data_IF_696707808798
#
_entry.id   IF_696707808798
#
_cell.length_a   1.000
_cell.length_b   1.000
_cell.length_c   1.000
_cell.angle_alpha   90.00
_cell.angle_beta   90.00
_cell.angle_gamma   90.00
#
_symmetry.space_group_name_H-M   'P 1'
#
loop_
_entity.id
_entity.type
_entity.pdbx_description
1 polymer ?
#
# COMPACT_ATOMS: atom_id res chain seq x y z
N UNK A 1 34.09 39.03 5.56
CA UNK A 1 33.45 37.81 5.47
C UNK A 1 32.88 37.14 3.86
N UNK A 2 33.05 35.81 4.10
CA UNK A 2 32.99 34.99 2.57
C UNK A 2 31.19 35.41 2.38
N UNK A 3 31.36 35.47 0.58
CA UNK A 3 30.26 35.76 0.12
C UNK A 3 29.05 34.51 0.20
N UNK A 4 29.50 33.58 1.13
CA UNK A 4 28.37 32.37 1.09
C UNK A 4 27.22 33.27 2.54
N UNK A 5 28.27 33.82 3.59
CA UNK A 5 26.84 34.45 4.57
C UNK A 5 25.58 35.38 4.38
N UNK A 6 25.92 36.22 2.94
CA UNK A 6 25.09 37.28 2.16
C UNK A 6 23.98 36.36 1.49
N UNK A 7 24.39 35.28 0.86
CA UNK A 7 23.28 34.54 0.16
C UNK A 7 22.91 33.95 0.50
N UNK A 8 22.66 33.58 2.02
CA UNK A 8 21.70 33.11 3.08
C UNK A 8 20.77 34.39 3.99
N UNK A 9 20.96 35.70 3.68
CA UNK A 9 20.59 36.52 4.18
C UNK A 9 19.76 36.92 2.87
N UNK A 10 20.16 37.05 1.71
CA UNK A 10 19.17 37.00 0.43
C UNK A 10 18.04 35.81 0.39
N UNK A 11 18.23 34.62 0.54
CA UNK A 11 17.43 33.79 0.71
C UNK A 11 16.02 33.85 1.96
N UNK A 12 16.62 34.36 2.98
CA UNK A 12 15.87 34.39 4.18
C UNK A 12 15.11 35.89 4.26
N UNK A 13 15.28 36.86 3.01
CA UNK A 13 14.46 38.19 3.42
C UNK A 13 13.54 37.77 1.44
N UNK A 14 13.66 37.69 0.55
CA UNK A 14 12.61 37.14 -0.10
C UNK A 14 11.30 36.18 -0.29
N UNK A 15 11.10 35.66 0.75
CA UNK A 15 9.80 35.22 1.24
C UNK A 15 8.83 36.44 1.94
N UNK A 16 7.81 36.92 0.92
CA UNK A 16 6.78 37.82 1.01
C UNK A 16 6.29 38.48 2.03
N UNK A 17 6.74 38.92 2.87
CA UNK A 17 6.79 39.58 4.46
C UNK A 17 7.03 40.26 4.57
N UNK A 18 8.71 40.93 4.32
CA UNK A 18 9.66 41.31 4.72
C UNK A 18 10.12 42.84 4.66
N UNK A 19 8.94 43.90 4.56
CA UNK A 19 9.23 45.03 4.02
C UNK A 19 9.74 46.12 5.20
N UNK A 20 8.64 45.42 6.62
CA UNK A 20 9.57 46.25 7.75
C UNK A 20 10.39 45.81 8.63
N UNK A 21 10.98 44.39 8.18
CA UNK A 21 11.97 44.52 8.63
C UNK A 21 13.31 44.95 8.47
N UNK A 22 13.79 45.66 7.19
CA UNK A 22 14.92 46.09 6.30
C UNK A 22 14.85 47.73 7.48
N UNK A 23 13.97 48.07 7.92
CA UNK A 23 14.00 49.47 8.35
C UNK A 23 14.67 50.03 9.59
N UNK A 24 14.85 48.29 10.45
CA UNK A 24 15.04 48.53 11.74
C UNK A 24 16.79 47.90 11.89
N UNK A 25 16.86 46.96 10.96
CA UNK A 25 18.00 46.48 10.96
C UNK A 25 19.43 47.70 10.44
N UNK A 26 20.60 47.81 11.35
CA UNK A 26 21.80 48.29 10.49
C UNK A 26 22.35 47.86 9.40
N UNK A 27 22.13 49.51 8.50
CA UNK A 27 22.41 49.41 7.69
C UNK A 27 24.20 49.57 7.37
N UNK A 28 24.63 48.73 6.19
CA UNK A 28 26.46 49.30 6.05
C UNK A 28 26.36 50.27 4.83
N UNK A 29 27.22 50.75 4.69
CA UNK A 29 27.70 51.37 3.35
C UNK A 29 29.13 50.96 2.70
N UNK A 30 29.25 50.48 1.56
CA UNK A 30 29.93 50.11 1.08
C UNK A 30 31.34 51.15 1.44
N UNK A 31 32.52 50.36 1.72
CA UNK A 31 33.62 50.40 2.42
C UNK A 31 33.39 50.75 3.97
N UNK A 32 32.78 50.03 4.75
CA UNK A 32 32.62 50.53 5.88
C UNK A 32 33.36 49.24 6.96
N UNK A 33 33.77 49.60 8.02
CA UNK A 33 34.85 48.50 8.56
C UNK A 33 33.60 47.84 9.88
N UNK A 34 32.82 46.94 9.35
CA UNK A 34 31.66 46.24 9.86
C UNK A 34 32.28 45.45 11.34
N UNK A 35 31.89 46.19 12.91
CA UNK A 35 32.40 45.17 13.47
C UNK A 35 31.66 43.63 14.02
N UNK A 36 32.09 43.05 14.54
CA UNK A 36 31.12 41.66 14.73
C UNK A 36 29.83 41.78 15.61
N UNK A 37 29.85 42.68 17.01
CA UNK A 37 28.94 42.97 17.14
C UNK A 37 27.84 43.85 17.05
N UNK A 38 28.32 44.55 15.70
CA UNK A 38 26.80 44.86 15.21
C UNK A 38 26.45 44.24 14.16
N UNK A 39 26.83 43.21 13.41
CA UNK A 39 26.20 41.96 12.74
C UNK A 39 25.83 41.16 13.37
N UNK A 40 25.99 40.91 14.65
CA UNK A 40 25.80 39.84 15.78
C UNK A 40 24.10 40.61 16.21
N UNK A 41 24.23 42.12 15.97
CA UNK A 41 23.09 43.10 16.49
C UNK A 41 21.57 42.62 15.70
N UNK A 42 22.18 42.97 14.33
CA UNK A 42 20.91 42.42 13.16
C UNK A 42 20.39 41.20 13.34
N UNK A 43 21.45 39.81 13.30
CA UNK A 43 21.35 38.22 13.81
C UNK A 43 19.82 38.47 14.87
N UNK A 44 20.78 38.75 15.95
CA UNK A 44 19.57 39.05 16.96
C UNK A 44 18.55 39.55 16.58
N UNK A 45 18.04 40.50 16.12
CA UNK A 45 17.21 41.07 15.97
C UNK A 45 16.08 40.14 14.99
N UNK A 46 16.95 39.57 14.09
CA UNK A 46 16.06 38.91 12.65
C UNK A 46 15.16 37.58 13.77
N UNK A 47 16.01 37.23 14.93
CA UNK A 47 16.14 35.95 15.54
C UNK A 47 14.98 36.50 16.10
N UNK A 48 14.91 37.55 16.41
CA UNK A 48 13.88 38.14 17.63
C UNK A 48 12.35 38.41 16.79
N UNK A 49 12.61 38.63 15.48
CA UNK A 49 11.52 38.80 15.12
C UNK A 49 11.03 37.33 14.12
N UNK A 50 11.90 36.71 14.15
CA UNK A 50 11.46 35.65 14.10
C UNK A 50 10.51 34.54 14.65
N UNK A 51 11.29 34.82 15.96
CA UNK A 51 10.48 34.43 17.36
C UNK A 51 9.17 35.18 17.64
N UNK A 52 8.97 36.43 17.17
CA UNK A 52 7.74 37.09 17.54
C UNK A 52 6.47 37.09 16.75
N UNK A 53 5.44 37.23 17.15
CA UNK A 53 4.02 36.44 17.06
C UNK A 53 4.02 37.82 15.49
N UNK A 54 3.84 36.99 14.14
CA UNK A 54 3.83 37.46 13.74
C UNK A 54 4.58 37.26 12.19
N UNK A 55 5.85 36.66 12.15
CA UNK A 55 6.80 36.01 11.27
C UNK A 55 6.01 34.79 10.33
N UNK A 56 5.83 35.30 8.96
CA UNK A 56 5.35 33.92 7.81
C UNK A 56 7.11 33.57 7.33
N UNK A 57 6.92 32.45 6.87
CA UNK A 57 8.43 31.73 6.42
C UNK A 57 9.55 30.94 6.97
N UNK A 58 9.24 30.53 8.05
CA UNK A 58 10.05 30.04 9.37
C UNK A 58 9.53 28.72 9.41
N UNK A 59 10.70 27.55 9.65
CA UNK A 59 10.57 26.41 10.02
C UNK A 59 11.40 26.90 11.75
N UNK A 60 10.34 26.19 12.82
CA UNK A 60 10.84 26.20 14.44
C UNK A 60 11.22 24.68 14.45
N UNK A 61 12.50 24.63 15.50
CA UNK A 61 12.90 23.59 15.49
C UNK A 61 13.06 23.80 17.32
N UNK A 62 12.06 22.98 17.74
CA UNK A 62 12.52 22.64 19.80
C UNK A 62 12.43 21.27 19.93
N UNK A 63 12.72 20.96 21.07
CA UNK A 63 12.67 19.71 21.88
C UNK A 63 12.18 19.66 23.03
N UNK A 64 11.28 18.55 23.66
CA UNK A 64 10.72 17.93 24.49
C UNK A 64 11.24 17.34 25.12
N UNK A 65 11.92 17.44 26.64
CA UNK A 65 12.32 16.08 27.04
C UNK A 65 11.36 15.33 28.35
N UNK A 66 11.26 14.30 28.36
CA UNK A 66 10.29 13.82 28.81
C UNK A 66 10.88 12.51 29.86
N UNK A 67 12.10 12.49 29.97
CA UNK A 67 12.61 11.23 30.76
C UNK A 67 12.56 11.47 32.19
N UNK A 68 11.98 12.77 32.65
CA UNK A 68 11.76 12.90 33.94
C UNK A 68 10.37 13.28 34.21
N UNK A 69 9.95 13.58 33.01
CA UNK A 69 8.50 14.03 33.22
C UNK A 69 7.86 13.43 32.02
N UNK A 70 7.28 12.59 31.99
CA UNK A 70 5.94 11.87 30.66
C UNK A 70 4.91 12.93 30.74
N UNK A 71 4.47 14.19 31.23
CA UNK A 71 3.58 15.00 30.82
C UNK A 71 4.18 16.07 29.56
N UNK A 72 5.63 16.20 30.09
CA UNK A 72 5.87 17.76 29.26
C UNK A 72 5.78 18.17 27.81
N UNK A 73 5.39 16.86 27.42
CA UNK A 73 5.06 17.55 26.02
C UNK A 73 3.60 18.35 25.83
N UNK A 74 2.39 18.17 27.05
CA UNK A 74 1.14 18.50 27.02
C UNK A 74 1.50 20.10 27.61
N UNK A 75 2.43 20.32 28.74
CA UNK A 75 2.84 21.50 29.50
C UNK A 75 3.20 22.26 28.20
N UNK A 76 4.05 22.07 27.46
CA UNK A 76 4.92 22.38 26.28
C UNK A 76 3.87 22.55 25.16
N UNK A 77 2.50 22.33 24.97
CA UNK A 77 1.49 23.33 24.42
C UNK A 77 0.55 24.03 25.12
N UNK A 78 0.32 23.68 26.29
CA UNK A 78 -0.07 24.23 27.22
C UNK A 78 0.03 25.79 27.48
N UNK A 79 1.77 25.51 27.45
CA UNK A 79 2.41 27.52 27.39
C UNK A 79 1.94 27.84 26.42
N UNK A 80 1.17 27.67 25.07
CA UNK A 80 0.95 28.44 24.36
C UNK A 80 1.63 28.36 22.44
N UNK A 81 0.73 28.15 21.66
CA UNK A 81 1.41 27.72 20.65
C UNK A 81 2.43 28.85 20.02
N UNK A 82 3.89 28.73 19.67
CA UNK A 82 4.73 29.36 18.82
C UNK A 82 4.22 30.05 17.60
N UNK A 83 4.11 30.87 16.88
CA UNK A 83 3.89 31.54 16.10
C UNK A 83 5.03 30.81 14.83
N UNK A 84 4.96 30.00 14.27
CA UNK A 84 5.59 29.30 12.75
C UNK A 84 4.89 28.90 11.54
N UNK A 85 5.29 28.74 10.77
CA UNK A 85 4.15 28.04 9.29
C UNK A 85 4.63 26.58 9.19
N UNK A 86 5.82 26.03 9.67
CA UNK A 86 5.48 24.88 10.26
C UNK A 86 6.72 24.84 11.40
N UNK A 87 6.53 23.38 12.33
CA UNK A 87 7.12 23.31 14.13
C UNK A 87 7.54 21.61 13.80
N UNK A 88 8.87 21.72 13.53
CA UNK A 88 9.26 20.08 14.20
C UNK A 88 9.52 20.34 15.80
N UNK A 89 8.77 19.46 16.56
CA UNK A 89 9.33 19.44 18.07
C UNK A 89 9.91 17.71 17.90
N UNK A 90 11.03 17.89 18.80
CA UNK A 90 12.06 16.79 18.57
C UNK A 90 11.73 16.30 20.14
N UNK A 91 11.00 15.01 20.16
CA UNK A 91 10.67 13.86 21.49
C UNK A 91 12.38 13.07 21.92
N UNK A 92 12.48 13.83 23.44
CA UNK A 92 13.39 12.96 24.04
C UNK A 92 12.63 11.83 24.97
N UNK A 93 12.74 10.66 25.06
CA UNK A 93 12.74 9.86 26.36
C UNK A 93 10.80 9.48 26.16
N UNK A 94 9.85 9.21 26.90
CA UNK A 94 8.62 8.57 26.72
C UNK A 94 7.50 9.66 26.99
N UNK A 95 6.99 10.65 25.79
CA UNK A 95 6.10 11.35 26.44
C UNK A 95 4.69 10.64 26.52
N UNK A 96 4.09 11.28 27.62
CA UNK A 96 2.58 11.34 27.05
C UNK A 96 1.65 11.79 26.19
N UNK A 97 0.48 11.39 25.81
CA UNK A 97 -0.28 12.12 24.66
C UNK A 97 -1.78 12.57 24.99
N UNK A 98 -1.95 12.06 26.10
CA UNK A 98 -3.53 11.78 26.79
C UNK A 98 -3.98 13.42 27.18
N UNK A 99 -3.06 14.11 27.45
CA UNK A 99 -3.02 16.05 27.65
C UNK A 99 -3.04 16.51 26.83
N UNK A 100 -2.25 16.03 25.59
CA UNK A 100 -1.82 16.97 24.73
C UNK A 100 -3.08 17.42 23.93
N UNK A 101 -3.11 18.81 23.67
CA UNK A 101 -4.15 19.89 22.91
C UNK A 101 -3.04 20.74 22.24
N UNK A 102 -3.64 20.54 20.67
CA UNK A 102 -2.45 21.73 19.98
C UNK A 102 -3.61 22.20 19.30
N UNK A 103 -3.80 23.71 18.48
CA UNK A 103 -4.87 24.36 18.47
C UNK A 103 -4.75 24.57 16.88
N UNK A 104 -3.81 24.30 15.90
CA UNK A 104 -2.37 24.53 14.92
C UNK A 104 -2.38 23.54 14.22
N UNK A 105 -1.77 23.45 12.54
CA UNK A 105 -2.08 22.88 12.00
C UNK A 105 -0.13 22.76 11.82
N UNK A 106 0.30 22.41 10.69
CA UNK A 106 1.77 21.93 10.29
C UNK A 106 2.88 22.17 11.56
N UNK A 107 3.17 20.64 11.39
CA UNK A 107 3.58 20.53 13.16
C UNK A 107 4.25 18.76 12.31
N UNK A 108 5.22 18.75 12.79
CA UNK A 108 6.34 17.29 12.69
C UNK A 108 6.74 16.84 14.13
N UNK A 109 6.25 15.39 14.61
CA UNK A 109 7.14 15.43 15.90
C UNK A 109 8.15 14.40 15.03
N UNK A 110 9.40 14.85 15.84
CA UNK A 110 10.64 13.75 15.42
C UNK A 110 11.06 12.71 16.39
N UNK A 111 11.83 12.29 16.38
CA UNK A 111 12.73 11.04 17.55
C UNK A 111 13.60 12.01 17.96
N UNK A 112 14.07 11.86 19.48
CA UNK A 112 15.57 12.55 19.52
C UNK A 112 16.75 11.11 19.46
N UNK A 113 17.57 11.04 18.99
CA UNK A 113 18.60 9.93 18.13
C UNK A 113 19.24 9.52 19.54
N UNK A 114 18.51 9.62 20.90
CA UNK A 114 18.51 8.50 21.83
C UNK A 114 17.40 8.34 21.84
N UNK A 115 16.54 8.00 21.36
CA UNK A 115 15.38 7.65 20.97
C UNK A 115 14.19 8.56 21.97
N UNK A 116 12.98 8.69 21.27
CA UNK A 116 12.25 9.15 21.18
C UNK A 116 10.68 8.45 21.13
N UNK A 117 9.72 8.48 21.93
CA UNK A 117 8.46 7.75 21.87
C UNK A 117 6.95 8.61 22.70
N UNK A 118 6.02 7.93 21.91
CA UNK A 118 5.10 8.79 22.10
C UNK A 118 3.89 7.70 23.07
N UNK A 119 3.24 7.58 24.36
CA UNK A 119 2.00 6.61 24.42
C UNK A 119 1.10 7.70 24.65
N UNK A 120 -0.35 6.80 24.35
CA UNK A 120 -1.19 7.31 24.53
C UNK A 120 -2.31 7.71 23.08
N UNK A 121 -3.49 7.30 22.65
CA UNK A 121 -4.18 7.43 21.51
C UNK A 121 -3.70 8.65 20.98
N UNK A 122 -3.17 8.94 19.74
CA UNK A 122 -3.62 10.23 19.07
C UNK A 122 -4.09 10.30 17.63
N UNK A 123 -4.84 11.72 18.19
CA UNK A 123 -5.92 11.39 17.20
C UNK A 123 -5.65 13.02 15.99
N UNK A 124 -5.46 12.65 14.93
CA UNK A 124 -5.43 14.19 14.49
C UNK A 124 -6.75 14.54 13.50
N UNK A 125 -6.83 15.57 13.46
CA UNK A 125 -8.37 15.87 13.03
C UNK A 125 -8.42 17.07 12.52
N UNK A 126 -9.69 17.46 12.15
CA UNK A 126 -10.12 19.22 11.12
C UNK A 126 -9.50 19.57 9.95
N UNK A 127 -8.87 18.90 9.36
CA UNK A 127 -8.17 19.25 8.24
C UNK A 127 -6.60 19.80 8.57
N UNK A 128 -6.01 18.96 10.07
CA UNK A 128 -4.68 19.52 10.63
C UNK A 128 -3.84 18.62 9.44
N UNK A 129 -2.72 19.21 9.49
CA UNK A 129 -1.28 18.95 8.92
C UNK A 129 0.04 17.92 9.96
N UNK A 130 -0.24 16.92 10.04
CA UNK A 130 0.45 16.33 11.27
C UNK A 130 1.38 15.38 10.55
N UNK A 131 2.67 15.02 10.92
CA UNK A 131 3.39 14.62 10.73
C UNK A 131 4.30 13.92 11.96
N UNK A 132 4.73 12.27 11.75
CA UNK A 132 5.45 11.44 12.62
C UNK A 132 6.38 10.97 12.13
N UNK A 133 7.97 11.12 12.77
CA UNK A 133 9.23 10.84 11.86
C UNK A 133 10.33 10.23 13.15
N UNK A 134 10.91 9.14 12.49
CA UNK A 134 12.08 8.81 13.44
C UNK A 134 11.22 8.82 14.71
N UNK A 135 10.03 7.72 15.33
CA UNK A 135 9.80 7.49 16.52
C UNK A 135 9.03 6.41 16.76
N UNK A 136 8.68 6.04 18.10
CA UNK A 136 8.03 4.89 18.37
C UNK A 136 6.62 5.40 18.89
N UNK A 137 5.65 4.99 18.58
CA UNK A 137 4.31 5.48 18.46
C UNK A 137 3.53 3.83 19.65
N UNK A 138 3.43 3.60 21.23
CA UNK A 138 2.95 2.89 21.49
C UNK A 138 1.49 2.78 21.40
N UNK A 139 0.57 3.43 20.96
CA UNK A 139 -0.82 3.34 21.38
C UNK A 139 -1.23 3.67 19.92
N UNK A 140 -2.45 3.77 19.83
CA UNK A 140 -3.44 4.22 18.27
C UNK A 140 -2.98 5.52 17.39
N UNK A 141 -2.81 6.07 16.01
CA UNK A 141 -2.71 7.00 15.65
C UNK A 141 -3.92 6.91 14.53
N UNK A 142 -3.93 8.14 14.61
CA UNK A 142 -5.79 8.09 13.87
C UNK A 142 -5.69 9.19 13.43
N UNK A 143 -5.71 9.34 12.01
CA UNK A 143 -6.34 10.42 10.48
C UNK A 143 -7.78 10.63 10.56
N UNK A 144 -8.19 11.67 10.76
CA UNK A 144 -9.57 11.65 10.69
C UNK A 144 -9.96 13.59 10.30
N UNK A 145 -11.34 13.46 9.65
CA UNK A 145 -11.48 14.60 9.84
C UNK A 145 -11.31 15.34 8.41
N UNK A 146 -10.77 14.74 7.67
CA UNK A 146 -9.60 15.27 6.31
C UNK A 146 -8.43 15.75 6.64
N UNK A 147 -7.69 15.38 7.89
CA UNK A 147 -6.93 15.50 8.35
C UNK A 147 -5.85 14.92 7.20
N UNK A 148 -4.51 15.61 6.95
CA UNK A 148 -3.34 15.26 6.15
C UNK A 148 -2.25 14.79 6.79
N UNK A 149 -1.57 13.99 6.50
CA UNK A 149 -0.22 13.85 7.71
C UNK A 149 1.05 12.77 6.46
N UNK A 150 2.03 12.75 7.35
CA UNK A 150 2.94 12.10 6.91
C UNK A 150 3.72 11.08 8.06
N UNK A 151 3.80 10.12 7.55
CA UNK A 151 4.84 9.08 9.12
C UNK A 151 6.05 8.51 8.34
N UNK A 152 7.05 8.42 8.66
CA UNK A 152 8.39 8.16 8.31
C UNK A 152 9.00 7.30 9.45
N UNK A 153 9.94 6.74 9.51
CA UNK A 153 10.77 5.76 10.27
C UNK A 153 9.85 5.07 11.23
N UNK A 154 8.89 5.19 11.22
CA UNK A 154 7.89 5.20 12.43
C UNK A 154 7.55 3.67 13.32
N UNK A 155 7.81 3.23 14.22
CA UNK A 155 7.71 1.94 14.78
C UNK A 155 6.46 2.07 16.02
N UNK A 156 5.83 0.74 15.47
CA UNK A 156 4.91 0.32 16.34
C UNK A 156 5.01 -0.60 17.08
N UNK A 157 4.64 -0.52 18.76
CA UNK A 157 4.84 -1.71 19.87
C UNK A 157 4.48 -2.64 19.51
N UNK A 158 3.60 -2.90 18.38
CA UNK A 158 2.62 -4.26 17.94
C UNK A 158 1.34 -4.91 18.39
N UNK A 159 1.25 -3.94 18.99
CA UNK A 159 -0.05 -3.87 19.54
C UNK A 159 -1.15 -2.14 19.23
N UNK A 160 0.11 -1.64 18.35
CA UNK A 160 -1.22 0.07 18.20
C UNK A 160 -1.81 -0.54 16.52
N UNK A 161 -2.47 0.49 16.48
CA UNK A 161 -3.57 0.72 15.32
C UNK A 161 -3.25 1.97 14.51
N UNK A 162 -2.96 1.66 12.97
CA UNK A 162 -2.77 3.25 12.55
C UNK A 162 -4.37 3.28 11.70
N UNK A 163 -5.07 4.45 11.99
CA UNK A 163 -6.08 4.19 10.77
C UNK A 163 -5.98 5.73 10.35
N UNK A 164 -6.69 5.76 9.05
CA UNK A 164 -6.83 6.80 7.78
C UNK A 164 -8.26 6.67 7.35
N UNK A 165 -8.83 7.89 7.59
CA UNK A 165 -10.48 7.62 7.91
C UNK A 165 -11.28 9.02 7.21
N UNK A 166 -12.52 9.21 7.33
CA UNK A 166 -12.77 10.29 6.57
C UNK A 166 -12.40 11.33 5.72
N UNK A 167 -12.01 10.75 4.75
CA UNK A 167 -11.23 11.47 2.91
C UNK A 167 -10.22 12.11 4.05
N UNK A 168 -9.50 11.33 4.75
CA UNK A 168 -8.13 11.89 5.22
C UNK A 168 -7.03 11.49 4.12
N UNK A 169 -5.63 11.63 4.33
CA UNK A 169 -4.53 11.63 3.48
C UNK A 169 -3.40 11.25 4.14
N UNK A 170 -2.77 10.09 4.26
CA UNK A 170 -1.24 9.97 5.18
C UNK A 170 -0.47 9.49 3.84
N UNK A 171 0.69 9.79 4.05
CA UNK A 171 2.12 9.51 3.44
C UNK A 171 2.62 8.53 4.28
N UNK A 172 3.21 7.60 3.74
CA UNK A 172 4.06 7.09 4.34
C UNK A 172 5.69 6.85 4.07
N UNK A 173 6.67 6.84 4.50
CA UNK A 173 8.22 6.83 4.08
C UNK A 173 8.75 5.80 4.72
N UNK A 174 10.26 5.01 4.16
CA UNK A 174 10.59 3.92 4.74
C UNK A 174 10.73 3.71 6.07
N UNK A 175 11.18 2.28 6.46
CA UNK A 175 11.58 2.28 7.52
C UNK A 175 9.90 2.13 8.67
N UNK A 176 8.93 2.25 8.40
CA UNK A 176 7.23 2.25 9.27
C UNK A 176 7.14 0.69 8.60
N UNK A 177 7.37 0.30 10.42
CA UNK A 177 7.43 -0.86 10.95
C UNK A 177 6.49 -1.61 12.29
N UNK A 178 6.15 -2.78 12.21
CA UNK A 178 5.62 -3.60 13.60
C UNK A 178 4.43 -2.55 14.09
N UNK A 179 3.41 -2.52 12.78
CA UNK A 179 2.16 -1.93 13.15
C UNK A 179 1.13 -3.19 13.20
N UNK A 180 0.53 -3.14 14.24
CA UNK A 180 -0.72 -4.40 14.50
C UNK A 180 -1.56 -4.56 13.18
N UNK A 181 -2.00 -3.26 12.80
CA UNK A 181 -3.30 -3.24 11.81
C UNK A 181 -3.12 -1.49 11.78
N UNK A 182 -3.43 -1.79 10.37
CA UNK A 182 -3.29 -0.57 9.45
C UNK A 182 -5.33 -0.23 8.76
N UNK A 183 -5.78 0.56 8.92
CA UNK A 183 -6.96 0.58 8.95
C UNK A 183 -7.13 2.02 7.69
N UNK A 184 -7.56 1.80 6.50
CA UNK A 184 -8.06 2.98 5.31
C UNK A 184 -9.07 3.26 5.18
N UNK A 185 -9.92 4.07 5.49
CA UNK A 185 -11.27 3.83 5.27
C UNK A 185 -12.54 5.33 4.84
N UNK A 186 -13.41 5.14 4.19
CA UNK A 186 -14.55 6.45 4.02
C UNK A 186 -13.82 7.30 2.85
N UNK A 187 -13.67 6.86 1.83
CA UNK A 187 -12.78 7.83 1.23
C UNK A 187 -11.66 8.16 1.02
N UNK A 188 -10.72 7.61 1.71
CA UNK A 188 -9.45 8.08 2.60
C UNK A 188 -8.46 7.41 1.43
N UNK A 189 -7.14 8.33 1.27
CA UNK A 189 -5.91 7.90 0.36
C UNK A 189 -4.41 7.39 1.38
N UNK A 190 -4.09 6.45 0.92
CA UNK A 190 -2.83 6.15 1.80
C UNK A 190 -1.39 6.17 0.14
N UNK A 191 -0.62 6.50 0.78
CA UNK A 191 0.45 6.39 -0.19
C UNK A 191 2.09 6.43 0.35
N UNK A 192 3.21 5.14 -0.47
CA UNK A 192 4.47 5.46 0.55
C UNK A 192 5.11 4.52 -0.07
N UNK A 193 6.37 4.73 0.44
CA UNK A 193 7.46 3.60 -0.29
C UNK A 193 7.34 1.95 0.31
N UNK A 194 8.00 1.89 1.61
CA UNK A 194 7.65 0.51 2.14
C UNK A 194 6.48 0.53 3.33
N UNK A 195 6.02 -0.73 3.48
CA UNK A 195 5.07 -1.08 4.62
C UNK A 195 5.13 -2.03 5.42
N UNK A 196 5.51 -2.51 6.70
CA UNK A 196 5.34 -3.62 7.09
C UNK A 196 4.50 -3.60 8.24
N UNK A 197 3.22 -4.15 8.21
CA UNK A 197 2.04 -4.29 8.91
C UNK A 197 1.34 -6.06 9.24
N UNK A 198 1.03 -6.44 10.15
CA UNK A 198 0.56 -7.89 10.32
C UNK A 198 -0.75 -7.84 9.82
N UNK A 199 -1.59 -6.73 9.54
CA UNK A 199 -3.12 -6.60 8.92
C UNK A 199 -3.26 -5.36 8.66
N UNK A 200 -3.66 -5.32 6.84
CA UNK A 200 -4.29 -4.09 6.19
C UNK A 200 -5.69 -4.43 5.86
N UNK A 201 -6.11 -3.77 6.15
CA UNK A 201 -7.42 -3.04 5.91
C UNK A 201 -8.05 -1.89 5.09
N UNK A 202 -8.68 -2.33 3.51
CA UNK A 202 -8.44 -1.02 2.72
C UNK A 202 -10.21 -0.96 2.59
N UNK A 203 -11.21 0.00 2.99
CA UNK A 203 -12.49 0.20 2.52
C UNK A 203 -13.37 1.12 2.16
N UNK A 204 -13.39 1.36 0.80
CA UNK A 204 -14.12 2.27 -0.05
C UNK A 204 -12.80 3.05 -0.16
N UNK A 205 -12.02 2.99 -0.34
CA UNK A 205 -10.73 4.02 -0.26
C UNK A 205 -9.79 3.80 -0.99
N UNK A 206 -8.56 4.16 -1.50
CA UNK A 206 -6.88 4.01 -2.47
C UNK A 206 -6.19 3.59 -1.50
N UNK A 207 -5.26 3.02 -1.95
CA UNK A 207 -3.80 2.77 -1.57
C UNK A 207 -2.96 2.60 -2.76
N UNK A 208 -1.55 3.15 -2.07
CA UNK A 208 -0.63 2.71 -3.20
C UNK A 208 0.84 2.56 -2.63
N UNK A 209 1.62 1.65 -2.73
CA UNK A 209 2.63 1.09 -1.91
C UNK A 209 4.30 1.19 -3.11
N UNK A 210 5.15 1.06 -2.43
CA UNK A 210 5.97 0.79 -3.28
C UNK A 210 6.11 -0.78 -2.91
N UNK A 211 6.29 -1.13 -1.80
CA UNK A 211 6.09 -2.72 -0.70
C UNK A 211 5.11 -2.79 -0.14
N UNK A 212 4.65 -4.08 0.34
CA UNK A 212 4.32 -4.36 1.07
C UNK A 212 4.24 -5.72 2.23
N UNK A 213 4.68 -5.90 3.37
CA UNK A 213 4.39 -6.99 3.93
C UNK A 213 3.25 -6.74 5.17
N UNK A 214 2.39 -8.05 5.03
CA UNK A 214 1.39 -8.27 5.46
C UNK A 214 1.14 -9.92 6.21
N UNK A 215 2.09 -9.77 7.57
CA UNK A 215 2.35 -11.36 8.17
C UNK A 215 0.79 -12.46 8.48
N UNK A 216 -0.53 -11.28 8.14
CA UNK A 216 -1.43 -11.94 8.37
C UNK A 216 -2.79 -12.05 7.42
N UNK A 217 -3.01 -10.65 6.94
CA UNK A 217 -4.30 -10.36 5.99
C UNK A 217 -4.17 -9.34 5.30
N UNK A 218 -4.62 -9.09 3.93
CA UNK A 218 -4.71 -7.91 2.76
C UNK A 218 -5.86 -8.15 2.56
N UNK A 219 -7.23 -7.02 2.95
CA UNK A 219 -8.89 -7.12 3.13
C UNK A 219 -8.75 -6.10 2.22
N UNK A 220 -9.80 -5.91 0.59
CA UNK A 220 -9.94 -4.52 0.14
C UNK A 220 -11.22 -4.86 0.07
N UNK A 221 -12.15 -4.01 0.60
CA UNK A 221 -13.63 -3.65 -0.07
C UNK A 221 -13.62 -2.78 -0.90
N UNK A 222 -14.61 -2.72 -1.90
CA UNK A 222 -15.11 -1.60 -3.00
C UNK A 222 -13.40 -0.40 -2.83
N UNK A 223 -12.80 -1.07 -2.66
CA UNK A 223 -10.82 -0.44 -2.37
C UNK A 223 -10.15 -0.57 -3.73
N UNK A 224 -9.46 0.05 -3.82
CA UNK A 224 -8.12 -0.08 -5.06
C UNK A 224 -6.78 -0.37 -4.32
N UNK A 225 -6.04 -1.22 -4.85
CA UNK A 225 -4.71 -1.12 -4.12
C UNK A 225 -3.54 -1.04 -5.38
N UNK A 226 -2.44 -0.36 -5.16
CA UNK A 226 -1.54 -0.81 -6.20
C UNK A 226 -0.31 -0.84 -5.63
N UNK A 227 0.85 -1.44 -6.43
CA UNK A 227 2.45 -1.33 -6.17
C UNK A 227 2.69 -1.00 -7.30
N UNK A 228 4.21 -0.56 -7.01
CA UNK A 228 5.12 0.05 -8.20
C UNK A 228 6.33 -0.16 -8.17
N UNK A 229 6.98 -1.36 -7.75
CA UNK A 229 8.38 -1.80 -7.53
C UNK A 229 8.25 -3.26 -7.96
N UNK A 230 9.10 -3.96 -7.63
CA UNK A 230 9.35 -5.34 -8.55
C UNK A 230 9.10 -6.20 -7.29
N UNK A 231 9.19 -5.51 -6.22
CA UNK A 231 8.86 -6.92 -4.67
C UNK A 231 7.62 -6.79 -4.35
N UNK A 232 6.43 -5.89 -4.70
CA UNK A 232 5.38 -6.15 -5.01
C UNK A 232 4.68 -6.09 -3.06
N UNK A 233 3.72 -7.49 -3.30
CA UNK A 233 3.29 -7.80 -1.94
C UNK A 233 3.54 -9.37 -1.57
N UNK A 234 4.16 -9.73 0.18
CA UNK A 234 4.19 -10.65 0.64
C UNK A 234 2.80 -10.44 1.47
N UNK A 235 2.24 -11.69 1.65
CA UNK A 235 1.36 -11.82 2.70
C UNK A 235 0.50 -13.10 2.79
N UNK A 236 -0.29 -13.11 3.95
CA UNK A 236 -0.45 -14.70 4.46
C UNK A 236 -1.55 -15.02 3.32
N UNK A 237 -2.67 -13.76 3.89
CA UNK A 237 -3.88 -13.86 2.75
C UNK A 237 -4.30 -12.92 2.12
N UNK A 238 -4.82 -12.34 1.19
CA UNK A 238 -5.65 -11.67 0.43
C UNK A 238 -6.95 -12.02 0.02
N UNK A 239 -7.88 -11.34 0.33
CA UNK A 239 -9.16 -11.46 -0.03
C UNK A 239 -9.65 -9.99 -0.80
N UNK A 240 -10.09 -9.58 -2.05
CA UNK A 240 -10.77 -9.07 -2.50
C UNK A 240 -12.37 -8.92 -2.77
N UNK A 241 -13.19 -8.32 -2.53
CA UNK A 241 -14.39 -7.72 -2.34
C UNK A 241 -15.14 -6.86 -2.66
N UNK A 242 -16.39 -6.74 -3.16
CA UNK A 242 -17.34 -5.32 -3.31
C UNK A 242 -16.51 -4.58 -4.39
N UNK A 243 -16.18 -5.45 -5.55
CA UNK A 243 -15.78 -4.45 -6.54
C UNK A 243 -14.01 -4.05 -6.74
N UNK A 244 -13.56 -4.64 -5.63
CA UNK A 244 -12.10 -3.92 -5.35
C UNK A 244 -11.08 -4.72 -6.47
N UNK A 245 -9.97 -3.83 -6.56
CA UNK A 245 -8.93 -4.09 -7.70
C UNK A 245 -7.72 -3.98 -7.16
N UNK A 246 -6.73 -5.29 -6.86
CA UNK A 246 -5.31 -5.12 -6.72
C UNK A 246 -4.84 -5.12 -7.70
N UNK A 247 -3.45 -4.51 -8.23
CA UNK A 247 -2.75 -3.75 -9.27
C UNK A 247 -1.53 -4.35 -8.65
N UNK A 248 -0.01 -5.13 -8.52
CA UNK A 248 1.01 -4.99 -8.23
C UNK A 248 2.16 -6.25 -9.08
N UNK A 249 3.19 -6.22 -9.26
CA UNK A 249 3.78 -6.52 -10.26
C UNK A 249 3.85 -7.99 -9.46
N UNK A 250 4.79 -7.95 -8.35
CA UNK A 250 4.82 -9.69 -7.41
C UNK A 250 3.76 -9.73 -6.65
N UNK A 251 3.63 -11.30 -6.42
CA UNK A 251 2.28 -11.54 -4.71
C UNK A 251 3.05 -13.04 -4.78
N UNK A 252 3.73 -12.71 -3.31
CA UNK A 252 3.64 -14.09 -3.47
C UNK A 252 3.27 -13.82 -1.95
N UNK A 253 2.03 -15.03 -1.76
CA UNK A 253 1.40 -15.54 -0.89
C UNK A 253 1.46 -16.78 0.01
N UNK A 254 1.63 -16.85 1.15
CA UNK A 254 1.61 -17.82 1.79
C UNK A 254 0.59 -18.83 2.04
N UNK A 255 -0.97 -18.52 2.23
CA UNK A 255 -2.32 -19.08 2.23
C UNK A 255 -2.81 -19.11 0.93
N UNK A 256 -3.54 -18.36 1.03
CA UNK A 256 -5.17 -18.32 0.35
C UNK A 256 -5.39 -16.62 -0.79
N UNK A 257 -5.74 -16.48 -1.90
CA UNK A 257 -6.11 -15.39 -2.51
C UNK A 257 -7.76 -16.13 -3.02
N UNK A 258 -8.61 -15.07 -1.63
CA UNK A 258 -10.42 -14.93 -2.63
C UNK A 258 -10.45 -13.77 -3.64
N UNK A 259 -10.96 -13.94 -4.80
CA UNK A 259 -11.15 -12.56 -5.35
C UNK A 259 -12.59 -13.04 -6.01
N UNK A 260 -13.70 -12.50 -4.96
CA UNK A 260 -14.83 -12.06 -5.13
C UNK A 260 -15.69 -10.85 -5.52
N UNK A 261 -16.93 -11.15 -5.64
CA UNK A 261 -18.34 -10.24 -5.59
C UNK A 261 -17.68 -9.20 -6.47
N UNK A 262 -17.26 -9.54 -7.76
CA UNK A 262 -16.99 -8.43 -9.16
C UNK A 262 -15.39 -8.16 -9.05
N UNK A 263 -14.57 -8.17 -8.29
CA UNK A 263 -13.06 -7.91 -7.49
C UNK A 263 -12.61 -8.05 -9.12
N UNK A 264 -11.12 -7.39 -9.07
CA UNK A 264 -9.84 -7.70 -10.05
C UNK A 264 -8.80 -8.07 -9.57
N UNK A 265 -8.23 -9.03 -9.85
CA UNK A 265 -6.40 -9.47 -9.63
C UNK A 265 -5.77 -9.25 -10.60
N UNK A 266 -4.96 -7.81 -10.71
CA UNK A 266 -3.54 -8.23 -11.85
C UNK A 266 -2.44 -7.96 -11.34
N UNK A 267 -1.51 -9.54 -12.06
CA UNK A 267 -0.17 -8.91 -11.20
C UNK A 267 0.47 -9.83 -12.46
N UNK A 268 2.43 -9.48 -12.63
CA UNK A 268 2.38 -9.89 -13.28
C UNK A 268 3.45 -11.48 -12.96
N UNK A 269 3.91 -11.86 -11.75
CA UNK A 269 3.50 -13.19 -10.85
C UNK A 269 2.87 -13.24 -9.97
N UNK A 270 2.28 -14.83 -9.56
CA UNK A 270 1.81 -15.03 -8.65
C UNK A 270 2.57 -16.18 -7.70
N UNK A 271 2.89 -16.46 -6.85
CA UNK A 271 3.52 -17.08 -5.66
C UNK A 271 2.23 -17.61 -4.48
N UNK A 272 1.71 -18.69 -4.40
CA UNK A 272 0.72 -18.85 -3.59
C UNK A 272 1.16 -20.40 -2.87
N UNK A 273 1.23 -20.67 -1.90
CA UNK A 273 1.24 -21.76 -0.93
C UNK A 273 -0.27 -22.41 -0.85
N UNK A 274 -1.28 -21.68 -1.10
CA UNK A 274 -2.90 -22.41 -0.92
C UNK A 274 -3.34 -22.58 -1.92
N UNK A 275 -4.80 -21.95 -1.58
CA UNK A 275 -5.91 -22.06 -3.20
C UNK A 275 -6.07 -20.60 -3.60
N UNK A 276 -6.38 -20.33 -5.27
CA UNK A 276 -6.87 -19.07 -5.51
C UNK A 276 -8.27 -19.11 -6.03
N UNK A 277 -9.18 -18.85 -5.34
CA UNK A 277 -10.74 -19.07 -5.62
C UNK A 277 -10.91 -17.67 -6.32
N UNK A 278 -11.65 -17.51 -7.25
CA UNK A 278 -12.31 -16.54 -8.17
C UNK A 278 -13.72 -16.67 -8.67
N UNK A 279 -14.51 -15.96 -7.81
CA UNK A 279 -16.17 -16.16 -7.60
C UNK A 279 -16.60 -14.97 -7.85
N UNK A 280 -17.75 -14.98 -8.50
CA UNK A 280 -19.09 -14.11 -8.73
C UNK A 280 -18.46 -13.05 -9.78
N UNK A 281 -18.70 -13.21 -10.78
CA UNK A 281 -18.39 -12.17 -12.18
C UNK A 281 -16.86 -11.43 -11.78
N UNK A 282 -16.14 -12.39 -11.09
CA UNK A 282 -14.56 -11.96 -10.50
C UNK A 282 -13.43 -11.82 -11.67
N UNK A 283 -12.35 -11.26 -11.92
CA UNK A 283 -11.07 -11.52 -12.72
C UNK A 283 -9.77 -11.71 -12.22
N UNK A 284 -8.92 -12.74 -12.58
CA UNK A 284 -7.74 -12.76 -11.60
C UNK A 284 -7.01 -12.83 -13.86
N UNK A 285 -5.97 -11.92 -13.66
CA UNK A 285 -4.83 -11.78 -14.74
C UNK A 285 -3.48 -11.96 -13.90
N UNK A 286 -2.83 -12.89 -14.60
CA UNK A 286 -1.40 -12.67 -14.83
C UNK A 286 -0.69 -13.18 -15.52
N UNK A 287 -0.10 -12.10 -15.85
CA UNK A 287 0.76 -11.83 -17.51
C UNK A 287 1.36 -13.00 -17.57
N UNK A 288 2.38 -13.11 -16.55
CA UNK A 288 3.88 -14.34 -16.82
C UNK A 288 3.62 -15.16 -16.17
N UNK A 289 3.32 -15.55 -14.90
CA UNK A 289 3.73 -17.32 -14.34
C UNK A 289 2.58 -17.08 -13.22
N UNK A 290 1.74 -18.26 -12.97
CA UNK A 290 1.16 -18.61 -12.06
C UNK A 290 1.98 -20.14 -11.10
N UNK A 291 2.36 -20.06 -10.13
CA UNK A 291 2.85 -20.47 -9.40
C UNK A 291 1.74 -21.22 -7.98
N UNK A 292 1.05 -22.52 -7.71
CA UNK A 292 0.38 -23.07 -6.81
C UNK A 292 0.57 -24.04 -6.33
N UNK A 293 0.72 -24.37 -4.89
CA UNK A 293 0.28 -25.49 -3.86
C UNK A 293 -0.98 -26.26 -3.77
N UNK A 294 -1.89 -25.06 -3.78
CA UNK A 294 -3.25 -24.89 -3.86
C UNK A 294 -4.45 -25.19 -5.12
N UNK A 295 -5.49 -25.54 -4.95
CA UNK A 295 -6.51 -25.29 -6.22
C UNK A 295 -6.68 -24.24 -6.42
N UNK A 296 -7.04 -24.25 -7.85
CA UNK A 296 -7.48 -22.90 -8.58
C UNK A 296 -9.00 -23.37 -8.99
N UNK A 297 -9.99 -22.46 -8.25
CA UNK A 297 -11.23 -22.53 -8.70
C UNK A 297 -11.73 -21.18 -9.13
N UNK A 298 -12.32 -21.15 -10.49
CA UNK A 298 -12.94 -20.10 -11.06
C UNK A 298 -14.69 -20.70 -11.47
N UNK A 299 -15.15 -20.03 -10.91
CA UNK A 299 -16.61 -20.30 -10.88
C UNK A 299 -17.93 -18.99 -10.97
N UNK A 300 -18.97 -18.70 -11.19
CA UNK A 300 -20.17 -18.13 -11.55
C UNK A 300 -19.97 -16.98 -12.22
N UNK A 301 -19.35 -17.14 -13.26
CA UNK A 301 -19.03 -16.60 -14.53
C UNK A 301 -18.02 -15.40 -14.43
N UNK A 302 -16.80 -15.91 -13.70
CA UNK A 302 -15.64 -15.75 -13.24
C UNK A 302 -14.76 -15.85 -14.37
N UNK A 303 -13.70 -14.86 -14.76
CA UNK A 303 -12.22 -15.29 -15.69
C UNK A 303 -11.38 -15.23 -15.14
N UNK A 304 -10.38 -15.86 -15.78
CA UNK A 304 -8.81 -15.92 -15.85
C UNK A 304 -7.62 -16.27 -16.79
N UNK A 305 -7.09 -15.70 -16.85
CA UNK A 305 -6.11 -15.29 -17.49
C UNK A 305 -4.61 -15.72 -17.15
N UNK A 306 -3.70 -16.42 -17.03
CA UNK A 306 -2.40 -17.21 -17.07
C UNK A 306 -1.83 -16.90 -18.31
N UNK A 307 -0.02 -16.42 -18.02
CA UNK A 307 1.18 -16.59 -19.20
C UNK A 307 1.46 -18.33 -19.07
N UNK A 308 1.41 -18.82 -17.88
CA UNK A 308 1.83 -19.88 -17.41
C UNK A 308 1.13 -20.02 -15.89
N UNK A 309 0.07 -21.12 -16.21
CA UNK A 309 -0.18 -22.34 -14.49
C UNK A 309 0.29 -22.85 -14.56
N UNK A 310 0.63 -23.86 -12.89
CA UNK A 310 1.34 -24.71 -12.52
C UNK A 310 0.57 -24.44 -11.22
N UNK A 311 0.08 -25.63 -10.95
CA UNK A 311 -1.08 -26.21 -9.72
C UNK A 311 -1.35 -27.64 -9.88
N UNK A 312 -1.49 -28.08 -8.71
CA UNK A 312 -2.80 -29.68 -8.54
C UNK A 312 -3.93 -29.76 -9.32
N UNK A 313 -4.28 -28.52 -9.06
CA UNK A 313 -5.80 -28.91 -9.85
C UNK A 313 -6.44 -27.31 -10.62
N UNK A 314 -7.65 -27.29 -11.32
CA UNK A 314 -7.76 -26.40 -11.55
C UNK A 314 -9.19 -26.90 -12.32
N UNK A 315 -10.62 -26.08 -11.29
CA UNK A 315 -11.99 -25.93 -11.39
C UNK A 315 -12.85 -24.92 -12.05
N UNK A 316 -13.38 -25.18 -13.50
CA UNK A 316 -13.65 -23.91 -14.34
C UNK A 316 -15.39 -24.39 -13.97
N UNK A 317 -16.03 -24.22 -13.73
CA UNK A 317 -17.96 -24.06 -13.54
C UNK A 317 -18.38 -22.80 -13.49
N UNK A 318 -19.93 -23.07 -14.22
CA UNK A 318 -20.77 -22.16 -13.89
C UNK A 318 -20.51 -20.77 -14.65
N UNK A 319 -20.22 -21.32 -15.86
CA UNK A 319 -20.22 -20.33 -17.17
C UNK A 319 -18.91 -19.23 -17.38
N UNK A 320 -17.78 -19.68 -16.45
CA UNK A 320 -16.82 -19.47 -16.15
C UNK A 320 -15.51 -19.33 -17.57
N UNK A 321 -14.53 -18.68 -17.74
CA UNK A 321 -13.52 -19.32 -18.25
C UNK A 321 -12.07 -18.95 -17.97
N UNK A 322 -10.98 -19.33 -18.84
CA UNK A 322 -9.96 -19.42 -18.43
C UNK A 322 -8.69 -19.38 -19.80
N UNK A 323 -7.96 -18.80 -19.96
CA UNK A 323 -7.09 -18.39 -21.61
C UNK A 323 -6.47 -18.28 -20.85
N UNK A 324 -5.52 -19.77 -20.76
CA UNK A 324 -3.67 -19.88 -20.00
C UNK A 324 -2.66 -20.27 -21.57
N UNK A 325 -1.62 -19.86 -21.26
CA UNK A 325 -0.92 -20.00 -22.52
C UNK A 325 -0.29 -21.44 -22.50
N UNK A 326 0.04 -21.73 -21.07
CA UNK A 326 0.82 -22.84 -20.68
C UNK A 326 0.68 -23.29 -19.25
N UNK A 327 -0.14 -24.50 -19.60
CA UNK A 327 -0.77 -25.60 -18.65
C UNK A 327 -0.25 -26.77 -18.24
N UNK A 328 -0.23 -26.95 -16.26
CA UNK A 328 0.20 -27.83 -16.27
C UNK A 328 -0.18 -28.24 -14.82
N UNK A 329 -1.16 -29.01 -14.61
CA UNK A 329 -2.28 -29.09 -13.63
C UNK A 329 -2.34 -31.01 -13.72
N UNK A 330 -2.35 -31.45 -12.63
CA UNK A 330 -2.75 -33.18 -12.72
C UNK A 330 -4.49 -32.81 -12.81
N UNK A 331 -5.40 -32.33 -12.21
CA UNK A 331 -6.59 -32.37 -12.92
C UNK A 331 -7.03 -30.96 -13.26
N UNK A 332 -7.98 -31.67 -14.70
CA UNK A 332 -8.38 -30.13 -15.18
C UNK A 332 -10.16 -30.60 -14.82
N UNK A 333 -10.82 -29.49 -14.35
CA UNK A 333 -12.58 -30.18 -14.38
C UNK A 333 -13.30 -28.90 -14.91
N UNK A 334 -13.81 -29.19 -16.03
CA UNK A 334 -14.66 -28.47 -16.50
C UNK A 334 -16.10 -28.65 -17.03
N UNK A 335 -16.82 -28.32 -16.36
CA UNK A 335 -18.39 -27.83 -16.39
C UNK A 335 -18.88 -26.48 -16.47
N UNK A 336 -20.02 -26.47 -17.74
CA UNK A 336 -20.63 -25.57 -18.17
C UNK A 336 -19.66 -23.90 -18.42
N UNK A 337 -18.20 -24.30 -18.73
CA UNK A 337 -17.27 -23.52 -19.25
C UNK A 337 -16.51 -23.47 -20.04
N UNK A 338 -15.56 -22.88 -20.38
CA UNK A 338 -14.52 -22.54 -21.59
C UNK A 338 -13.03 -22.23 -21.40
N UNK A 339 -12.40 -22.94 -21.67
CA UNK A 339 -11.31 -23.20 -21.25
C UNK A 339 -10.16 -22.84 -23.06
N UNK A 340 -8.82 -21.71 -22.94
CA UNK A 340 -8.46 -21.68 -23.98
C UNK A 340 -7.03 -21.86 -23.62
N UNK A 341 -6.16 -22.19 -24.56
CA UNK A 341 -4.74 -22.45 -23.86
C UNK A 341 -3.87 -23.11 -25.59
N UNK A 342 -2.93 -22.17 -25.81
CA UNK A 342 -1.97 -21.97 -26.99
C UNK A 342 -0.76 -22.15 -27.35
N UNK A 343 0.06 -22.49 -25.81
CA UNK A 343 1.41 -22.92 -25.89
C UNK A 343 1.60 -24.29 -25.75
N UNK A 344 1.27 -24.88 -24.82
CA UNK A 344 1.16 -26.09 -23.91
C UNK A 344 0.35 -26.69 -23.32
N UNK A 345 0.12 -27.96 -22.63
CA UNK A 345 -0.78 -28.48 -22.31
C UNK A 345 -0.93 -29.98 -21.38
N UNK A 346 -0.33 -30.22 -20.49
CA UNK A 346 -0.06 -31.11 -19.24
C UNK A 346 -0.96 -31.26 -18.44
N UNK A 347 -2.22 -32.42 -18.61
CA UNK A 347 -3.01 -32.17 -17.83
C UNK A 347 -3.27 -34.01 -17.99
N UNK A 348 -2.98 -34.90 -16.90
CA UNK A 348 -3.33 -36.16 -16.71
C UNK A 348 -4.75 -36.80 -17.17
N UNK A 349 -5.54 -36.42 -15.89
CA UNK A 349 -7.06 -35.89 -15.88
C UNK A 349 -7.41 -35.20 -16.22
N UNK A 350 -8.51 -35.61 -16.62
CA UNK A 350 -9.70 -34.82 -17.19
C UNK A 350 -10.93 -34.95 -17.30
N UNK A 351 -11.72 -34.28 -16.44
CA UNK A 351 -12.92 -34.53 -15.82
C UNK A 351 -14.18 -32.88 -16.73
N UNK A 352 -14.81 -33.23 -17.54
CA UNK A 352 -15.44 -32.75 -18.63
C UNK A 352 -17.03 -32.79 -18.49
N UNK A 353 -17.61 -32.11 -18.34
CA UNK A 353 -19.66 -32.57 -17.80
C UNK A 353 -20.26 -31.34 -18.28
N UNK A 354 -21.51 -31.46 -18.27
CA UNK A 354 -22.83 -30.46 -18.38
C UNK A 354 -22.22 -28.99 -19.42
N UNK A 355 -21.87 -29.29 -20.68
CA UNK A 355 -20.97 -28.51 -21.65
C UNK A 355 -19.55 -27.52 -21.15
N UNK A 356 -18.17 -28.30 -21.81
CA UNK A 356 -17.30 -27.77 -21.64
C UNK A 356 -17.06 -27.47 -23.27
N UNK A 357 -16.66 -26.23 -23.47
CA UNK A 357 -15.55 -26.03 -24.62
C UNK A 357 -14.02 -25.65 -24.03
N UNK A 358 -13.59 -26.61 -24.92
CA UNK A 358 -12.02 -26.43 -24.40
C UNK A 358 -11.06 -26.64 -25.88
N UNK A 359 -10.53 -25.71 -26.05
CA UNK A 359 -9.43 -25.19 -27.14
C UNK A 359 -7.85 -25.08 -26.39
N UNK A 360 -7.17 -25.85 -27.19
CA UNK A 360 -5.79 -26.30 -26.79
C UNK A 360 -4.68 -26.93 -27.31
N UNK A 361 -3.38 -26.65 -27.57
CA UNK A 361 -2.56 -26.64 -27.95
C UNK A 361 -2.30 -28.22 -27.95
N UNK A 362 -2.85 -29.29 -28.09
CA UNK A 362 -2.20 -30.46 -27.91
C UNK A 362 -2.65 -31.83 -29.31
N UNK A 363 -2.39 -32.58 -29.42
CA UNK A 363 -2.99 -33.55 -29.94
C UNK A 363 -4.20 -34.31 -29.11
N UNK A 364 -5.55 -34.42 -30.17
CA UNK A 364 -6.49 -34.39 -28.59
C UNK A 364 -6.86 -35.52 -28.79
N UNK A 365 -5.86 -36.79 -29.99
CA UNK A 365 -6.20 -38.08 -29.89
C UNK A 365 -5.51 -38.79 -28.49
N UNK A 366 -4.49 -38.06 -28.55
CA UNK A 366 -3.85 -38.47 -26.48
C UNK A 366 -4.67 -38.30 -25.32
N UNK A 367 -5.60 -37.89 -25.62
CA UNK A 367 -6.68 -37.67 -24.42
C UNK A 367 -8.21 -38.39 -24.23
N UNK A 368 -8.09 -39.30 -25.30
CA UNK A 368 -9.12 -40.76 -25.37
C UNK A 368 -8.89 -41.32 -23.93
N UNK A 369 -7.77 -42.00 -23.59
CA UNK A 369 -7.92 -42.79 -22.76
C UNK A 369 -7.77 -42.11 -21.16
N UNK A 370 -8.05 -40.85 -21.36
CA UNK A 370 -7.84 -40.04 -19.70
C UNK A 370 -8.67 -39.19 -19.38
N UNK A 371 -10.44 -38.78 -20.64
CA UNK A 371 -11.36 -38.37 -20.30
C UNK A 371 -12.27 -39.19 -19.60
N UNK A 372 -12.90 -38.49 -18.80
CA UNK A 372 -14.17 -38.72 -18.31
C UNK A 372 -15.02 -37.65 -18.56
N UNK A 373 -16.29 -38.36 -18.83
CA UNK A 373 -17.03 -37.94 -19.75
C UNK A 373 -18.80 -37.84 -19.39
N UNK A 374 -19.39 -36.87 -18.58
CA UNK A 374 -20.34 -36.84 -17.92
C UNK A 374 -21.43 -36.16 -18.67
N UNK A 375 -21.30 -35.87 -20.05
CA UNK A 375 -21.95 -35.03 -20.51
C UNK A 375 -21.42 -34.54 -22.20
N UNK A 376 -22.20 -33.43 -22.87
CA UNK A 376 -21.26 -32.95 -24.32
C UNK A 376 -20.20 -31.96 -24.43
N UNK A 377 -19.20 -32.58 -24.71
CA UNK A 377 -17.78 -31.95 -24.89
C UNK A 377 -17.77 -31.37 -26.13
N UNK A 378 -16.95 -30.11 -26.48
CA UNK A 378 -16.67 -29.76 -27.55
C UNK A 378 -14.92 -28.93 -27.71
N UNK A 379 -14.73 -30.18 -28.75
CA UNK A 379 -12.78 -29.77 -28.70
C UNK A 379 -12.76 -29.62 -29.45
N UNK A 380 -11.27 -28.30 -29.55
CA UNK A 380 -10.57 -28.00 -31.09
C UNK A 380 -8.86 -27.95 -30.58
N UNK A 381 -8.17 -28.27 -31.38
CA UNK A 381 -7.38 -28.42 -31.30
C UNK A 381 -6.45 -27.35 -32.70
N UNK A 382 -5.67 -26.66 -32.23
CA UNK A 382 -4.38 -25.58 -32.85
C UNK A 382 -3.19 -26.49 -33.33
N UNK A 383 -2.61 -27.32 -33.15
CA UNK A 383 -1.82 -28.41 -33.61
C UNK A 383 -2.28 -28.79 -35.00
N UNK A 384 -1.45 -28.13 -36.23
CA UNK A 384 -1.61 -28.48 -37.81
C UNK A 384 -2.11 -29.75 -37.74
N UNK A 385 -3.63 -29.77 -38.99
CA UNK A 385 -3.78 -31.01 -39.13
C UNK A 385 -4.89 -32.24 -38.51
N UNK A 386 -5.70 -31.38 -37.36
CA UNK A 386 -6.70 -31.90 -37.25
C UNK A 386 -7.80 -31.34 -36.96
N UNK A 387 -8.67 -30.67 -38.20
CA UNK A 387 -10.18 -30.41 -38.06
C UNK A 387 -10.95 -31.12 -37.69
N UNK A 388 -10.69 -32.21 -36.89
CA UNK A 388 -11.78 -33.33 -36.61
C UNK A 388 -12.23 -32.87 -34.87
N UNK A 389 -13.47 -32.64 -34.55
CA UNK A 389 -14.39 -32.24 -33.22
C UNK A 389 -13.85 -33.41 -32.57
N UNK A 390 -13.65 -33.39 -30.99
CA UNK A 390 -13.18 -34.22 -30.19
C UNK A 390 -14.80 -34.63 -29.78
N UNK A 391 -14.74 -36.09 -29.52
CA UNK A 391 -13.87 -37.04 -30.50
C UNK A 391 -15.12 -37.91 -31.19
N UNK A 392 -14.94 -37.48 -32.24
CA UNK A 392 -15.92 -38.81 -33.31
C UNK A 392 -15.19 -40.18 -33.81
N UNK A 393 -13.82 -40.56 -33.04
CA UNK A 393 -12.75 -41.64 -32.83
C UNK A 393 -12.63 -42.00 -31.71
N UNK A 394 -12.89 -42.04 -30.38
CA UNK A 394 -12.95 -42.17 -29.37
C UNK A 394 -14.29 -43.06 -28.87
N UNK A 395 -14.14 -44.09 -29.09
CA UNK A 395 -14.69 -45.43 -29.37
C UNK A 395 -14.59 -45.69 -27.41
N UNK A 396 -15.62 -44.97 -26.82
CA UNK A 396 -15.90 -44.77 -25.32
C UNK A 396 -16.96 -46.39 -25.33
N UNK A 397 -16.22 -47.70 -24.78
CA UNK A 397 -16.72 -48.58 -24.41
C UNK A 397 -17.35 -48.37 -23.29
N UNK A 398 -18.55 -47.83 -22.96
CA UNK A 398 -19.08 -48.21 -21.57
C UNK A 398 -18.77 -49.44 -20.95
N UNK A 399 -18.17 -49.16 -20.28
CA UNK A 399 -18.72 -50.16 -18.71
C UNK A 399 -19.55 -50.02 -17.20
#
# INVERSE_FOLDING_TARGET
MNRTNLAIMCSLLMGTGNAFAADEMLTFSSGDYIKADEINQNFSYLKALAESSGARGLTLEDEVDCTSNSEALAEYFAAGAKNSDFLVVTIKGNCSWGSVNFNRSNIEFAGHEQGGQISGNIRVDSEQKIGFVNLTINDDLIYDGNANGWVDNLTGDGDNMISVGASSRLWYGDGTTNIRRLEVTNGSALSGSYLDVNSLYVDASTMAAGEIVADEIILLQSASLSTWTEEGIDARYIGLRLGSSLQTQSLSIEENVDVTEGSSLSVEYLTLGGELGVNSSSSVGVHTELVSSGNIIVTNSSSMNAGSLSAPQLFLQHSSSASIASLDVDLLFCRTSSMYNDQSFTVPNLELGGFCYLEAHIDMTSLCDRVDTSGSVLGWSTVEDVWNSFPADCTFSAQ
#
